data_IF_798721911961
#
_entry.id   IF_798721911961
#
_cell.length_a   1.000
_cell.length_b   1.000
_cell.length_c   1.000
_cell.angle_alpha   90.00
_cell.angle_beta   90.00
_cell.angle_gamma   90.00
#
_symmetry.space_group_name_H-M   'P 1'
#
loop_
_entity.id
_entity.type
_entity.pdbx_description
1 polymer ?
#
# COMPACT_ATOMS: atom_id res chain seq x y z
N UNK A 1 17.06 5.72 3.94
CA UNK A 1 15.58 5.38 3.30
C UNK A 1 15.71 5.25 1.76
N UNK A 2 15.67 4.31 0.85
CA UNK A 2 15.93 4.24 -0.69
C UNK A 2 15.09 4.44 -0.99
N UNK A 3 14.38 4.13 -2.62
CA UNK A 3 13.31 4.11 -3.08
C UNK A 3 12.83 2.82 -3.20
N UNK A 4 13.45 1.95 -3.04
CA UNK A 4 13.57 0.42 -3.04
C UNK A 4 12.53 -0.17 -1.33
N UNK A 5 12.59 0.77 -0.79
CA UNK A 5 12.21 0.41 0.79
C UNK A 5 10.86 0.71 0.88
N UNK A 6 10.06 -0.43 1.43
CA UNK A 6 8.51 -0.93 1.40
C UNK A 6 8.20 -0.78 2.35
N UNK A 7 7.22 -0.43 2.54
CA UNK A 7 6.33 0.32 3.65
C UNK A 7 5.65 -0.65 5.26
N UNK A 8 5.01 -1.89 4.03
CA UNK A 8 4.52 -2.70 4.79
C UNK A 8 5.47 -3.72 5.46
N UNK A 9 6.61 -4.17 4.58
CA UNK A 9 7.53 -5.42 4.83
C UNK A 9 9.01 -4.53 5.74
N UNK A 10 9.65 -3.71 5.08
CA UNK A 10 10.78 -3.14 5.42
C UNK A 10 10.53 -2.20 6.67
N UNK A 11 9.96 -1.37 6.84
CA UNK A 11 9.10 -0.47 7.68
C UNK A 11 8.33 -0.83 8.80
N UNK A 12 7.40 -2.15 8.40
CA UNK A 12 6.39 -2.71 9.48
C UNK A 12 5.27 -1.29 9.79
N UNK A 13 4.82 -1.07 8.82
CA UNK A 13 3.76 0.13 8.66
C UNK A 13 2.44 -0.22 8.94
N UNK A 14 1.38 -0.54 9.70
CA UNK A 14 0.03 -1.11 9.66
C UNK A 14 -0.92 -0.80 8.86
N UNK A 15 -1.88 -1.35 8.50
CA UNK A 15 -2.93 -0.63 7.20
C UNK A 15 -3.63 0.86 7.57
N UNK A 16 -3.61 0.95 8.70
CA UNK A 16 -4.13 2.38 9.29
C UNK A 16 -3.28 3.48 9.09
N UNK A 17 -1.72 3.13 9.83
CA UNK A 17 -1.25 4.09 9.98
C UNK A 17 -0.89 4.57 7.94
N UNK A 18 -0.59 3.45 7.41
CA UNK A 18 -0.61 4.05 5.48
C UNK A 18 -2.22 4.66 5.03
N UNK A 19 -3.05 3.94 5.58
CA UNK A 19 -4.43 5.26 5.35
C UNK A 19 -4.23 6.78 5.55
N UNK A 20 -3.39 7.31 6.68
CA UNK A 20 -3.24 7.98 7.30
C UNK A 20 -1.91 8.64 6.45
N UNK A 21 -1.15 8.01 6.09
CA UNK A 21 0.44 8.38 5.36
C UNK A 21 -0.35 8.81 3.68
N UNK A 22 -1.01 7.80 3.27
CA UNK A 22 -2.15 8.37 1.89
C UNK A 22 -2.60 9.39 1.67
N UNK A 23 -3.50 9.42 2.72
CA UNK A 23 -4.60 10.83 3.11
C UNK A 23 -3.67 12.38 2.85
N UNK A 24 -2.99 11.84 3.87
CA UNK A 24 -1.58 13.37 4.01
C UNK A 24 -1.12 13.31 2.67
N UNK A 25 -0.01 12.15 2.36
CA UNK A 25 0.67 12.09 0.62
C UNK A 25 -0.32 12.95 -0.66
N UNK A 26 -1.66 12.72 -0.69
CA UNK A 26 -2.17 12.68 -1.77
C UNK A 26 -2.30 14.24 -1.56
N UNK A 27 -2.88 15.17 -0.65
CA UNK A 27 -3.69 16.28 0.01
C UNK A 27 -2.37 17.01 0.20
N UNK A 28 -1.02 16.63 0.31
CA UNK A 28 -0.07 17.57 0.45
C UNK A 28 1.00 17.59 -0.61
N UNK A 29 1.16 16.43 -1.34
CA UNK A 29 1.85 16.66 -2.93
C UNK A 29 0.72 17.27 -3.81
N UNK A 30 -0.38 17.38 -3.93
CA UNK A 30 -1.79 17.77 -4.42
C UNK A 30 -1.58 16.41 -5.72
N UNK A 31 -1.45 14.99 -5.25
CA UNK A 31 -1.43 13.65 -6.27
C UNK A 31 -3.58 13.33 -6.18
N UNK A 32 -3.58 12.93 -7.61
CA UNK A 32 -4.46 12.83 -8.14
C UNK A 32 -4.63 11.13 -7.80
N UNK A 33 -5.53 10.77 -6.67
CA UNK A 33 -5.71 9.23 -5.90
C UNK A 33 -6.02 8.45 -7.30
N UNK A 34 -6.57 8.86 -8.75
CA UNK A 34 -6.47 7.91 -9.68
C UNK A 34 -7.55 6.48 -8.96
N UNK A 35 -7.06 5.63 -9.08
CA UNK A 35 -7.55 3.92 -8.90
C UNK A 35 -6.73 3.68 -7.57
N UNK A 36 -6.21 4.54 -7.02
CA UNK A 36 -5.42 3.97 -5.59
C UNK A 36 -6.83 3.32 -4.70
N UNK A 37 -6.34 2.05 -4.19
CA UNK A 37 -7.41 1.50 -3.18
C UNK A 37 -6.25 0.81 -2.09
N UNK A 38 -6.16 0.80 -0.57
CA UNK A 38 -5.36 0.38 0.25
C UNK A 38 -5.56 -1.37 -0.13
N UNK A 39 -6.31 -1.71 -0.32
CA UNK A 39 -6.80 -3.62 -0.61
C UNK A 39 -5.92 -4.12 -1.52
N UNK A 40 -5.40 -3.30 -2.55
CA UNK A 40 -3.95 -3.42 -3.19
C UNK A 40 -3.24 -4.34 -2.75
N UNK A 41 -2.72 -3.86 -1.19
CA UNK A 41 -1.33 -3.73 -0.26
C UNK A 41 -1.93 -4.43 1.17
N UNK A 42 -3.19 -4.39 1.54
CA UNK A 42 -3.48 -4.90 2.35
C UNK A 42 -4.90 -5.52 1.70
N UNK A 43 -4.36 -6.92 1.22
CA UNK A 43 -6.27 -7.47 1.00
C UNK A 43 -6.68 -8.31 1.94
N UNK A 44 -8.22 -8.42 2.34
CA UNK A 44 -9.10 -8.85 3.79
C UNK A 44 -8.83 -10.44 3.11
N UNK A 45 -8.21 -10.89 4.67
CA UNK A 45 -7.71 -12.09 4.69
C UNK A 45 -9.30 -12.40 4.50
N UNK A 46 -9.42 -13.95 3.49
CA UNK A 46 -10.00 -15.04 3.30
C UNK A 46 -10.75 -15.58 4.67
N UNK A 47 -11.86 -15.10 4.93
CA UNK A 47 -12.26 -16.20 6.09
C UNK A 47 -12.35 -17.52 5.76
N UNK A 48 -11.58 -18.74 7.12
CA UNK A 48 -11.60 -19.79 6.65
C UNK A 48 -12.60 -20.33 7.74
N UNK A 49 -13.60 -21.01 8.16
CA UNK A 49 -13.87 -21.88 9.10
C UNK A 49 -12.94 -22.99 9.00
N UNK A 50 -12.23 -23.45 8.93
CA UNK A 50 -11.15 -24.47 8.78
C UNK A 50 -10.23 -24.30 9.55
N UNK A 51 -10.31 -24.26 11.05
CA UNK A 51 -9.61 -24.52 12.06
C UNK A 51 -8.00 -24.93 11.61
N UNK A 52 -8.03 -26.31 10.61
CA UNK A 52 -6.43 -26.65 10.86
C UNK A 52 -6.11 -26.77 9.56
N UNK A 53 -6.61 -25.68 8.83
CA UNK A 53 -5.90 -24.87 7.13
C UNK A 53 -5.12 -23.62 7.51
N UNK A 54 -4.33 -23.42 7.79
CA UNK A 54 -3.23 -22.20 7.48
C UNK A 54 -4.06 -20.97 6.62
N UNK A 55 -4.53 -20.45 6.64
CA UNK A 55 -4.57 -19.11 5.13
C UNK A 55 -3.54 -19.15 4.50
N UNK A 56 -3.86 -19.16 2.96
CA UNK A 56 -2.30 -18.68 2.73
C UNK A 56 -1.95 -17.46 2.15
N UNK A 57 -0.86 -17.23 2.31
CA UNK A 57 -0.63 -15.95 1.91
C UNK A 57 -1.13 -14.77 0.72
N UNK A 58 -1.75 -13.50 0.93
CA UNK A 58 -2.26 -13.24 -0.36
C UNK A 58 -0.97 -12.97 -1.33
N UNK A 59 -0.57 -13.01 -2.08
CA UNK A 59 0.44 -12.24 -3.00
C UNK A 59 0.20 -11.16 -2.89
N UNK A 60 0.84 -9.92 -2.76
CA UNK A 60 0.67 -8.26 -2.81
C UNK A 60 1.88 -7.59 -3.84
N UNK A 61 1.10 -6.79 -4.40
CA UNK A 61 2.42 -6.31 -4.87
C UNK A 61 3.11 -5.06 -3.87
N UNK A 62 4.63 -4.92 -3.89
CA UNK A 62 5.37 -4.27 -3.71
C UNK A 62 4.43 -2.68 -2.96
N UNK A 63 4.79 -2.13 -2.19
CA UNK A 63 4.27 -0.75 -1.44
C UNK A 63 5.27 -0.08 -0.77
N UNK A 64 6.35 0.84 -2.24
CA UNK A 64 7.63 1.24 -2.27
C UNK A 64 7.60 2.43 -1.98
N UNK A 65 8.55 3.69 -1.21
CA UNK A 65 8.88 4.80 -1.69
C UNK A 65 9.15 5.20 -3.37
N UNK A 66 9.65 4.55 -3.76
CA UNK A 66 9.88 5.06 -5.10
C UNK A 66 8.66 4.94 -5.80
N UNK A 67 7.30 4.16 -5.62
CA UNK A 67 6.06 4.67 -5.98
C UNK A 67 5.44 5.92 -5.28
N UNK A 68 5.16 6.33 -4.29
CA UNK A 68 5.76 7.88 -4.06
C UNK A 68 5.83 8.86 -4.35
N UNK A 69 7.33 8.70 -4.83
CA UNK A 69 8.17 9.63 -5.59
C UNK A 69 7.84 9.52 -7.27
N UNK A 70 7.80 8.67 -7.87
CA UNK A 70 6.88 8.91 -9.04
C UNK A 70 5.42 9.19 -8.94
N UNK A 71 4.32 8.65 -8.65
CA UNK A 71 3.30 8.87 -8.16
C UNK A 71 3.13 10.69 -7.83
N UNK A 72 4.24 11.12 -7.30
CA UNK A 72 4.05 12.78 -6.80
C UNK A 72 4.61 13.65 -8.09
N UNK A 73 5.43 13.11 -9.14
CA UNK A 73 6.22 13.46 -9.91
C UNK A 73 5.08 13.75 -11.16
N UNK A 74 4.40 12.72 -11.43
CA UNK A 74 3.60 12.70 -12.11
C UNK A 74 2.07 13.52 -11.91
N UNK A 75 1.84 13.91 -10.58
CA UNK A 75 0.71 14.48 -10.46
C UNK A 75 -0.18 13.26 -9.50
N UNK A 76 -0.51 12.36 -9.94
CA UNK A 76 -1.43 11.14 -9.78
C UNK A 76 -0.95 10.01 -9.59
N UNK A 77 -1.60 8.78 -8.85
CA UNK A 77 -1.08 7.56 -8.95
C UNK A 77 -1.14 6.69 -10.20
N UNK A 78 0.02 5.78 -10.19
CA UNK A 78 0.44 5.26 -11.35
C UNK A 78 0.28 3.71 -11.10
N UNK A 79 0.09 3.23 -10.22
CA UNK A 79 -0.04 1.51 -9.91
C UNK A 79 -1.94 1.05 -9.63
N UNK A 80 -2.04 0.01 -9.89
CA UNK A 80 -3.34 -0.53 -10.09
C UNK A 80 -3.03 -2.21 -9.20
#
# INVERSE_FOLDING_TARGET
>A
MTPETDLDTDLQIDEAEIEDLMDAFFTTFNVDRAGFTIKTYFPDSPFSWNIFKKPEPIPVPDFTIGMLIASARAGRWLYD
#
